data_IF_493247129637
#
_entry.id   IF_493247129637
#
_cell.length_a   1.000
_cell.length_b   1.000
_cell.length_c   1.000
_cell.angle_alpha   90.00
_cell.angle_beta   90.00
_cell.angle_gamma   90.00
#
_symmetry.space_group_name_H-M   'P 1'
#
loop_
_entity.id
_entity.type
_entity.pdbx_description
1 polymer ?
#
# COMPACT_ATOMS: atom_id res chain seq x y z
N UNK A 1 4.68 -7.68 6.89
CA UNK A 1 5.45 -8.83 7.01
C UNK A 1 5.22 -9.98 6.21
N UNK A 2 4.40 -10.49 7.28
CA UNK A 2 4.31 -12.53 6.50
C UNK A 2 4.10 -12.82 5.19
N UNK A 3 3.77 -11.19 4.36
CA UNK A 3 3.89 -11.66 2.39
C UNK A 3 5.32 -11.92 2.09
N UNK A 4 6.24 -11.29 2.31
CA UNK A 4 7.86 -10.94 2.26
C UNK A 4 8.36 -12.43 3.19
N UNK A 5 8.19 -12.64 4.09
CA UNK A 5 8.46 -14.09 4.53
C UNK A 5 7.52 -15.37 3.21
N UNK A 6 6.22 -15.22 3.17
CA UNK A 6 6.02 -16.32 2.06
C UNK A 6 6.61 -15.76 0.63
N UNK A 7 6.84 -15.19 0.33
CA UNK A 7 8.29 -14.65 -1.22
C UNK A 7 9.09 -15.03 -1.44
N UNK A 8 10.01 -15.53 0.34
CA UNK A 8 11.07 -15.38 0.11
C UNK A 8 12.37 -13.94 0.27
N UNK A 9 11.88 -12.90 0.72
CA UNK A 9 12.23 -11.69 0.19
C UNK A 9 12.88 -10.85 1.48
N UNK A 10 13.73 -11.87 1.83
CA UNK A 10 14.17 -11.58 3.19
C UNK A 10 15.03 -10.64 3.16
N UNK A 11 15.25 -9.90 2.33
CA UNK A 11 16.26 -8.56 2.21
C UNK A 11 15.47 -7.33 2.22
N UNK A 12 14.06 -7.40 2.37
CA UNK A 12 13.64 -6.46 2.13
C UNK A 12 12.68 -6.20 4.13
N UNK A 13 12.78 -7.50 4.34
CA UNK A 13 12.14 -7.71 5.90
C UNK A 13 12.17 -6.49 7.24
N UNK A 14 13.81 -6.26 7.11
CA UNK A 14 14.29 -5.42 8.48
C UNK A 14 13.93 -3.70 7.90
N UNK A 15 13.64 -3.24 6.88
CA UNK A 15 12.84 -2.23 6.55
C UNK A 15 11.57 -2.59 7.04
N UNK A 16 10.99 -3.44 6.48
CA UNK A 16 9.12 -3.58 7.11
C UNK A 16 8.80 -3.38 8.60
N UNK A 17 9.78 -3.92 9.53
CA UNK A 17 9.54 -3.82 10.60
C UNK A 17 10.06 -3.00 11.68
N UNK A 18 10.61 -2.04 10.77
CA UNK A 18 11.16 -0.86 11.57
C UNK A 18 9.75 0.25 11.60
N UNK A 19 9.72 0.98 13.05
CA UNK A 19 8.40 1.91 12.96
C UNK A 19 8.53 3.05 12.33
N UNK A 20 9.85 3.72 11.96
CA UNK A 20 10.42 4.98 11.43
C UNK A 20 10.65 4.51 10.30
N UNK A 21 10.59 5.31 9.16
CA UNK A 21 11.43 4.95 7.72
C UNK A 21 12.85 5.36 7.88
N UNK A 22 14.03 4.82 8.05
CA UNK A 22 15.24 5.11 8.10
C UNK A 22 15.77 5.41 6.68
N UNK A 23 16.11 6.62 6.32
CA UNK A 23 17.06 6.95 4.88
C UNK A 23 16.77 8.35 4.44
N UNK A 24 17.24 8.93 3.62
CA UNK A 24 17.54 10.47 3.13
C UNK A 24 16.57 10.89 2.44
N UNK A 25 15.02 10.45 3.11
CA UNK A 25 14.00 10.69 2.15
C UNK A 25 13.57 12.06 2.73
N UNK A 26 13.52 13.00 2.14
CA UNK A 26 12.82 14.28 2.37
C UNK A 26 11.68 13.95 3.48
N UNK A 27 10.69 13.31 3.55
CA UNK A 27 9.67 13.07 4.30
C UNK A 27 9.80 11.89 4.61
N UNK A 28 9.34 11.82 6.29
CA UNK A 28 9.55 10.96 7.43
C UNK A 28 8.13 10.43 7.27
N UNK A 29 8.34 8.54 7.37
CA UNK A 29 6.69 7.69 7.85
C UNK A 29 7.07 7.09 8.72
N UNK A 30 5.70 7.24 9.68
CA UNK A 30 6.13 6.74 10.84
C UNK A 30 4.52 5.37 10.93
N UNK A 31 4.79 4.14 11.66
CA UNK A 31 3.81 3.38 11.99
C UNK A 31 3.14 3.35 13.37
N UNK A 32 2.11 4.16 13.81
CA UNK A 32 2.13 4.43 15.45
C UNK A 32 1.28 3.27 15.71
N UNK A 33 0.44 2.69 15.02
CA UNK A 33 -0.19 1.42 15.36
C UNK A 33 0.19 -0.15 15.08
N UNK A 34 1.63 -0.11 15.39
CA UNK A 34 2.91 -0.87 14.61
C UNK A 34 1.66 -2.43 15.67
N UNK A 35 1.66 -2.06 17.17
CA UNK A 35 1.82 -3.32 18.10
C UNK A 35 -0.19 -3.23 18.18
N UNK A 36 -1.07 -2.48 17.75
CA UNK A 36 -2.23 -2.59 18.00
C UNK A 36 -2.87 -3.67 17.12
N UNK A 37 -3.79 -4.12 17.30
CA UNK A 37 -4.84 -5.19 16.81
C UNK A 37 -6.03 -4.70 16.22
N UNK A 38 -6.45 -5.31 15.06
CA UNK A 38 -7.24 -4.31 14.10
C UNK A 38 -8.64 -4.12 14.94
N UNK A 39 -8.91 -5.34 15.26
CA UNK A 39 -9.88 -5.04 16.59
C UNK A 39 -10.37 -4.00 17.64
N UNK A 40 -9.40 -3.75 18.41
CA UNK A 40 -8.77 -2.87 19.24
C UNK A 40 -8.83 -1.47 18.49
N UNK A 41 -8.41 -1.58 17.50
CA UNK A 41 -8.59 0.13 16.68
C UNK A 41 -10.13 0.42 16.22
N UNK A 42 -10.20 -0.51 15.56
CA UNK A 42 -11.86 -0.53 15.42
C UNK A 42 -12.93 -0.41 16.52
N UNK A 43 -12.39 -0.73 17.62
CA UNK A 43 -13.54 -1.07 19.01
C UNK A 43 -13.20 0.79 19.22
N UNK A 44 -11.98 1.10 19.21
CA UNK A 44 -12.27 2.60 19.17
C UNK A 44 -13.05 3.21 18.22
N UNK A 45 -12.39 3.48 17.37
CA UNK A 45 -12.92 4.45 16.45
C UNK A 45 -14.85 4.27 16.86
N UNK A 46 -15.37 2.81 17.06
CA UNK A 46 -16.53 2.89 17.26
C UNK A 46 -17.06 3.75 18.98
N UNK A 47 -16.12 3.51 19.66
CA UNK A 47 -16.24 4.04 20.87
C UNK A 47 -16.87 5.53 20.57
N UNK A 48 -15.44 6.29 20.09
CA UNK A 48 -15.18 7.76 19.62
C UNK A 48 -16.15 7.96 18.34
N UNK A 49 -17.04 7.06 17.90
CA UNK A 49 -18.38 7.73 16.73
C UNK A 49 -17.31 8.33 16.07
N UNK A 50 -16.14 7.52 15.22
CA UNK A 50 -15.14 8.14 14.60
C UNK A 50 -16.00 7.90 12.99
N UNK A 51 -15.49 8.97 12.10
CA UNK A 51 -16.11 8.16 10.53
C UNK A 51 -15.11 7.37 9.93
N UNK A 52 -15.45 6.11 9.74
CA UNK A 52 -14.88 5.23 9.20
C UNK A 52 -15.64 4.46 7.61
N UNK A 53 -15.22 4.08 6.53
CA UNK A 53 -15.53 3.46 5.82
C UNK A 53 -15.25 1.98 6.18
N UNK A 54 -15.98 1.08 6.45
CA UNK A 54 -16.56 0.01 6.35
C UNK A 54 -16.23 -1.34 4.74
N UNK A 55 -16.44 -0.57 4.02
CA UNK A 55 -16.63 -0.90 2.58
C UNK A 55 -15.21 -1.52 2.21
N UNK A 56 -15.37 -2.86 1.49
CA UNK A 56 -13.72 -3.42 0.94
C UNK A 56 -13.86 -2.88 -0.49
N UNK A 57 -12.55 -2.42 -1.01
CA UNK A 57 -12.52 -2.79 -2.51
C UNK A 57 -13.14 -3.50 -3.12
N UNK A 58 -13.63 -3.69 -4.56
CA UNK A 58 -14.06 -4.73 -4.98
C UNK A 58 -13.15 -5.30 -5.67
N UNK A 59 -11.71 -5.09 -5.93
CA UNK A 59 -10.62 -6.01 -5.72
C UNK A 59 -9.58 -6.30 -4.77
N UNK A 60 -10.02 -6.17 -3.95
CA UNK A 60 -9.53 -6.89 -2.13
C UNK A 60 -9.74 -8.01 -2.43
N UNK A 61 -10.79 -9.39 -2.98
CA UNK A 61 -10.45 -10.61 -2.74
C UNK A 61 -9.51 -11.17 -3.89
N UNK A 62 -8.87 -10.47 -5.01
CA UNK A 62 -8.05 -10.81 -5.73
C UNK A 62 -6.47 -10.86 -4.91
N UNK A 63 -6.15 -10.41 -4.04
CA UNK A 63 -5.15 -10.04 -3.19
C UNK A 63 -4.35 -10.92 -2.69
N UNK A 64 -3.54 -11.11 -2.67
CA UNK A 64 -2.74 -12.05 -2.21
C UNK A 64 -2.57 -11.58 -0.70
N UNK A 65 -3.03 -10.58 0.07
CA UNK A 65 -2.82 -9.75 1.56
C UNK A 65 -3.87 -10.52 2.26
N UNK A 66 -4.86 -11.22 1.71
CA UNK A 66 -6.59 -11.90 2.39
C UNK A 66 -5.52 -13.04 2.95
N UNK A 67 -5.25 -13.89 1.80
CA UNK A 67 -4.38 -14.99 2.56
C UNK A 67 -3.73 -14.98 3.96
N UNK A 68 -2.75 -14.36 3.87
CA UNK A 68 -1.92 -14.03 4.87
C UNK A 68 -2.44 -13.56 6.24
N UNK A 69 -3.75 -12.50 5.54
CA UNK A 69 -4.79 -12.03 7.11
C UNK A 69 -5.24 -12.89 7.58
N UNK A 70 -6.14 -14.27 6.22
CA UNK A 70 -7.12 -15.40 7.36
C UNK A 70 -6.23 -16.12 7.88
N UNK A 71 -4.88 -16.54 7.76
CA UNK A 71 -4.23 -17.15 8.48
C UNK A 71 -3.24 -17.08 9.87
N UNK A 72 -3.69 -15.34 9.57
CA UNK A 72 -2.98 -14.66 11.17
C UNK A 72 -4.26 -14.38 11.98
N UNK A 73 -5.33 -14.73 11.39
CA UNK A 73 -6.57 -14.56 12.13
C UNK A 73 -6.54 -15.88 12.91
N UNK A 74 -5.93 -17.43 12.06
CA UNK A 74 -6.28 -18.57 12.33
C UNK A 74 -5.65 -18.84 13.53
N UNK A 75 -4.29 -17.99 13.37
CA UNK A 75 -3.41 -18.17 14.18
C UNK A 75 -3.87 -17.17 15.83
N UNK A 76 -4.42 -16.53 15.51
CA UNK A 76 -4.63 -15.64 16.82
C UNK A 76 -6.26 -16.24 17.71
N UNK A 77 -6.64 -17.03 16.82
CA UNK A 77 -8.25 -17.64 17.07
C UNK A 77 -7.19 -19.36 18.66
N UNK A 78 -6.35 -19.55 18.17
CA UNK A 78 -5.23 -20.50 18.72
C UNK A 78 -4.48 -19.77 20.23
N UNK A 79 -3.64 -18.66 20.01
CA UNK A 79 -2.68 -18.28 20.41
C UNK A 79 -3.02 -16.68 20.21
N UNK A 80 -4.04 -16.19 21.49
CA UNK A 80 -3.86 -14.75 21.28
C UNK A 80 -2.34 -13.73 21.15
N UNK A 81 -1.47 -14.18 21.84
CA UNK A 81 0.03 -13.44 21.49
C UNK A 81 0.80 -13.43 20.15
N UNK A 82 -0.21 -14.72 19.12
CA UNK A 82 0.95 -14.76 18.07
C UNK A 82 1.04 -14.21 17.07
N UNK A 83 0.37 -12.72 16.81
CA UNK A 83 0.63 -11.49 15.72
C UNK A 83 1.38 -10.80 16.53
N UNK A 84 1.80 -10.40 17.88
CA UNK A 84 2.99 -9.69 18.86
C UNK A 84 4.39 -10.27 18.32
N UNK A 85 3.62 -12.09 18.80
CA UNK A 85 5.05 -12.45 18.43
C UNK A 85 6.06 -12.39 17.57
N UNK A 86 4.90 -12.89 16.45
CA UNK A 86 5.76 -12.94 15.25
C UNK A 86 6.05 -11.23 14.75
N UNK A 87 5.73 -10.01 14.93
CA UNK A 87 6.07 -8.65 15.53
C UNK A 87 7.55 -8.54 15.85
N UNK A 88 7.60 -9.27 16.74
CA UNK A 88 8.97 -8.95 18.27
C UNK A 88 10.09 -10.11 17.15
N UNK A 89 9.62 -11.28 16.65
CA UNK A 89 10.51 -12.31 16.20
C UNK A 89 11.33 -11.77 15.05
N UNK A 90 10.05 -10.67 13.98
CA UNK A 90 10.59 -10.01 13.22
C UNK A 90 11.68 -8.72 13.38
N UNK A 91 11.24 -8.44 14.66
CA UNK A 91 12.45 -7.13 15.17
C UNK A 91 13.53 -7.84 15.36
N UNK A 92 13.74 -8.76 16.45
CA UNK A 92 15.23 -9.71 16.49
C UNK A 92 15.64 -10.24 15.45
N UNK A 93 14.99 -10.33 14.41
CA UNK A 93 15.33 -10.52 12.99
C UNK A 93 16.75 -9.99 12.38
N UNK A 94 17.79 -10.26 12.57
CA UNK A 94 18.98 -9.83 12.33
C UNK A 94 18.96 -10.36 10.81
N UNK A 95 19.54 -9.26 9.32
CA UNK A 95 19.48 -9.72 8.19
C UNK A 95 21.20 -9.14 8.20
N UNK A 96 21.52 -10.62 7.46
CA UNK A 96 23.30 -10.18 7.39
C UNK A 96 23.24 -9.04 6.21
N UNK A 97 24.04 -8.52 6.26
CA UNK A 97 24.58 -6.70 6.03
C UNK A 97 25.21 -7.02 4.31
N UNK A 98 25.22 -8.23 4.13
CA UNK A 98 25.53 -8.69 2.70
C UNK A 98 24.52 -8.43 1.27
N UNK A 99 23.49 -8.03 2.05
CA UNK A 99 22.29 -7.98 0.88
C UNK A 99 22.65 -6.49 0.31
N UNK A 100 22.63 -6.97 -0.96
CA UNK A 100 22.52 -5.73 -1.86
C UNK A 100 21.54 -4.90 -1.97
N UNK A 101 21.13 -3.50 -1.44
CA UNK A 101 19.72 -2.95 -1.33
C UNK A 101 19.91 -1.66 -2.79
N UNK A 102 19.22 -1.45 -3.10
CA UNK A 102 19.49 -0.76 -4.50
C UNK A 102 19.64 0.79 -4.31
N UNK A 103 20.49 1.22 -4.78
CA UNK A 103 20.96 2.70 -4.33
C UNK A 103 19.34 3.46 -4.63
N UNK A 104 19.66 4.80 -4.04
CA UNK A 104 18.43 5.78 -4.06
C UNK A 104 18.99 6.81 -4.99
N UNK A 105 18.30 7.22 -6.34
CA UNK A 105 18.56 8.17 -7.10
C UNK A 105 17.60 8.88 -7.45
N UNK A 106 17.13 9.79 -8.41
CA UNK A 106 16.61 10.73 -8.27
C UNK A 106 15.64 10.65 -10.07
N UNK A 107 14.64 11.15 -10.27
CA UNK A 107 13.76 10.74 -11.05
C UNK A 107 13.95 11.92 -12.15
N UNK A 108 14.32 12.00 -13.35
CA UNK A 108 14.62 13.03 -14.67
C UNK A 108 13.97 13.63 -14.79
N UNK A 109 12.64 13.44 -15.10
CA UNK A 109 11.32 13.59 -15.40
C UNK A 109 10.38 14.35 -13.75
N UNK A 110 10.49 14.12 -12.74
CA UNK A 110 9.67 14.99 -11.79
C UNK A 110 10.53 15.39 -10.11
N UNK A 111 11.54 14.93 -10.91
CA UNK A 111 12.71 15.30 -9.49
C UNK A 111 12.38 14.47 -7.99
N UNK A 112 11.87 13.58 -8.35
CA UNK A 112 11.25 12.47 -7.24
C UNK A 112 12.39 11.55 -6.66
N UNK A 113 12.10 10.91 -5.49
CA UNK A 113 13.33 10.08 -5.36
C UNK A 113 12.78 8.64 -5.90
N UNK A 114 13.68 7.41 -6.41
CA UNK A 114 13.65 6.87 -7.41
C UNK A 114 14.72 5.74 -7.49
N UNK A 115 14.53 4.30 -7.55
CA UNK A 115 15.73 3.46 -7.91
C UNK A 115 16.19 3.62 -9.48
N UNK A 116 15.61 3.91 -10.40
CA UNK A 116 15.51 4.15 -11.56
C UNK A 116 16.01 5.59 -12.36
N UNK A 117 16.31 5.72 -13.06
CA UNK A 117 16.25 6.99 -13.91
C UNK A 117 14.92 7.99 -14.01
N UNK A 118 13.65 6.97 -14.31
CA UNK A 118 12.46 7.30 -14.64
C UNK A 118 11.64 7.06 -13.76
N UNK A 119 10.74 7.47 -12.74
CA UNK A 119 10.13 6.64 -11.29
C UNK A 119 9.28 6.32 -12.34
N UNK A 120 8.67 4.80 -11.65
CA UNK A 120 7.11 4.37 -12.02
C UNK A 120 6.10 4.44 -12.36
N UNK A 121 5.63 6.12 -11.38
CA UNK A 121 4.70 6.87 -11.33
C UNK A 121 4.54 7.43 -12.87
N UNK A 122 6.09 8.33 -13.20
CA UNK A 122 6.07 8.46 -14.80
C UNK A 122 5.93 7.92 -15.76
N UNK A 123 6.63 6.45 -15.74
CA UNK A 123 6.65 5.73 -16.53
C UNK A 123 4.65 5.34 -17.24
N UNK A 124 4.25 5.06 -15.73
CA UNK A 124 3.03 4.38 -16.09
C UNK A 124 1.85 5.12 -16.72
N UNK A 125 2.22 6.87 -16.44
CA UNK A 125 1.53 8.05 -16.90
C UNK A 125 1.55 8.06 -18.14
N UNK A 126 2.78 7.85 -18.77
CA UNK A 126 3.65 7.94 -20.03
C UNK A 126 2.65 7.28 -20.58
N UNK A 127 2.85 5.45 -20.51
CA UNK A 127 2.06 4.70 -20.88
C UNK A 127 0.57 4.98 -21.35
N UNK A 128 -0.18 5.29 -20.07
CA UNK A 128 -1.40 5.72 -20.27
C UNK A 128 -1.70 6.67 -21.56
N UNK A 129 -1.16 7.94 -21.41
CA UNK A 129 -1.23 9.38 -22.42
C UNK A 129 -0.50 8.49 -23.70
N UNK A 130 0.13 7.54 -24.02
CA UNK A 130 0.20 6.85 -24.99
C UNK A 130 -0.59 6.04 -25.38
N UNK A 131 -1.61 5.20 -25.16
CA UNK A 131 -2.50 4.17 -24.86
C UNK A 131 -2.05 2.97 -24.89
N UNK A 132 -0.69 2.51 -24.26
CA UNK A 132 -0.24 1.84 -23.78
C UNK A 132 0.64 1.46 -21.99
N UNK A 133 -0.53 1.05 -21.41
CA UNK A 133 -0.55 0.78 -20.15
C UNK A 133 0.57 -0.47 -19.67
N UNK A 134 1.01 -1.38 -20.62
CA UNK A 134 1.73 -2.20 -20.43
C UNK A 134 3.27 -2.00 -20.83
N UNK A 135 3.47 -0.26 -21.04
CA UNK A 135 4.49 0.21 -21.10
C UNK A 135 5.51 0.14 -19.11
N UNK A 136 4.61 0.11 -18.43
CA UNK A 136 4.80 0.09 -17.10
C UNK A 136 4.89 -1.06 -16.48
N UNK A 137 4.29 -2.42 -17.20
CA UNK A 137 4.18 -3.58 -16.29
C UNK A 137 5.04 -4.79 -16.77
N UNK A 138 5.55 -5.83 -16.34
CA UNK A 138 6.52 -6.92 -16.28
C UNK A 138 7.81 -6.31 -16.87
N UNK A 139 8.10 -7.51 -17.38
CA UNK A 139 9.69 -7.02 -18.42
C UNK A 139 9.39 -6.56 -19.66
N UNK A 140 10.38 -5.61 -19.87
CA UNK A 140 10.18 -4.66 -21.42
C UNK A 140 10.96 -5.78 -22.43
N UNK A 141 9.74 -6.41 -23.69
CA UNK A 141 10.17 -7.02 -24.57
C UNK A 141 10.04 -6.25 -25.64
N UNK A 142 10.89 -6.81 -26.42
CA UNK A 142 11.34 -6.23 -28.36
C UNK A 142 9.98 -6.22 -28.48
N UNK A 143 8.92 -6.62 -28.61
CA UNK A 143 7.55 -6.10 -29.13
C UNK A 143 6.94 -4.62 -28.09
N UNK A 144 7.22 -4.46 -27.21
CA UNK A 144 6.83 -3.30 -26.54
C UNK A 144 7.70 -2.00 -27.06
N UNK A 145 9.20 -2.29 -27.01
CA UNK A 145 9.87 -1.60 -27.74
C UNK A 145 9.67 -0.85 -28.93
N UNK A 146 9.11 -1.80 -29.83
CA UNK A 146 8.20 -1.37 -31.40
C UNK A 146 6.92 -0.64 -30.84
N UNK A 147 6.49 -1.08 -30.29
CA UNK A 147 4.91 -0.18 -30.33
C UNK A 147 5.54 1.34 -29.77
N UNK A 148 6.51 1.47 -28.89
CA UNK A 148 6.68 2.37 -28.17
C UNK A 148 7.15 3.96 -29.52
N UNK A 149 7.91 3.34 -30.41
CA UNK A 149 8.52 3.65 -31.35
C UNK A 149 7.64 4.07 -32.67
N UNK A 150 6.43 3.50 -32.54
CA UNK A 150 5.50 3.53 -34.12
C UNK A 150 4.22 4.15 -33.17
N UNK A 151 4.66 4.59 -31.90
CA UNK A 151 3.33 5.51 -31.25
C UNK A 151 3.49 7.01 -30.98
N UNK A 152 4.69 7.71 -31.47
CA UNK A 152 5.40 8.46 -31.73
C UNK A 152 5.59 9.66 -30.85
N UNK A 153 5.51 10.85 -30.87
CA UNK A 153 6.02 11.65 -30.08
C UNK A 153 4.31 12.23 -29.03
N UNK A 154 4.45 12.60 -28.00
CA UNK A 154 3.03 12.88 -27.38
C UNK A 154 3.10 14.82 -27.69
N UNK A 155 1.65 14.95 -27.89
CA UNK A 155 1.69 15.98 -27.92
C UNK A 155 1.84 17.36 -26.82
N UNK A 156 1.96 18.26 -27.18
CA UNK A 156 1.54 19.59 -25.67
C UNK A 156 0.42 19.58 -25.06
N UNK A 157 -0.56 18.87 -25.59
CA UNK A 157 -1.84 19.12 -25.04
C UNK A 157 -1.98 17.58 -23.85
N UNK A 158 -0.87 16.82 -23.33
CA UNK A 158 -0.73 15.99 -22.54
C UNK A 158 -0.38 16.71 -21.15
N UNK A 159 -1.20 16.48 -20.42
CA UNK A 159 -0.70 16.39 -18.94
C UNK A 159 0.92 16.64 -18.64
N UNK A 160 1.43 17.16 -18.44
CA UNK A 160 2.92 16.80 -17.95
C UNK A 160 2.97 16.78 -16.40
N UNK A 161 3.68 15.82 -15.60
CA UNK A 161 3.87 15.82 -14.38
C UNK A 161 4.55 16.77 -14.25
N UNK A 162 4.51 18.11 -12.99
CA UNK A 162 5.53 18.99 -12.75
C UNK A 162 6.46 18.78 -11.59
N UNK A 163 7.44 19.78 -11.64
CA UNK A 163 8.76 18.74 -11.17
C UNK A 163 8.17 19.10 -9.28
N UNK A 164 8.97 18.20 -8.64
CA UNK A 164 8.70 18.28 -7.31
C UNK A 164 9.04 19.53 -6.42
N UNK A 165 9.72 20.23 -6.97
CA UNK A 165 10.36 21.57 -5.98
C UNK A 165 9.79 22.70 -6.46
N UNK A 166 8.66 22.47 -7.49
CA UNK A 166 7.46 23.31 -8.02
C UNK A 166 6.29 23.24 -7.59
N UNK A 167 5.88 21.87 -6.08
CA UNK A 167 4.81 21.89 -5.15
C UNK A 167 5.11 22.36 -4.24
N UNK A 168 4.63 23.37 -4.19
CA UNK A 168 4.70 24.54 -2.64
C UNK A 168 3.27 24.03 -1.62
N UNK A 169 3.56 23.58 -0.48
CA UNK A 169 2.26 23.32 0.64
C UNK A 169 1.69 24.28 0.41
N UNK A 170 0.44 24.75 0.18
CA UNK A 170 0.06 25.95 0.48
C UNK A 170 -0.05 26.45 2.08
N UNK A 171 0.35 27.24 2.41
CA UNK A 171 0.42 27.69 3.89
C UNK A 171 -0.75 28.09 4.51
N UNK A 172 -1.98 27.99 3.46
CA UNK A 172 -3.23 27.86 4.13
C UNK A 172 -3.22 26.78 5.46
N UNK A 173 -3.42 27.39 6.52
CA UNK A 173 -3.55 26.52 7.77
C UNK A 173 -3.71 25.43 7.63
N UNK A 174 -2.95 24.37 7.88
CA UNK A 174 -3.22 22.47 8.29
C UNK A 174 -4.72 22.83 9.05
N UNK A 175 -5.61 23.32 8.18
CA UNK A 175 -7.15 23.13 8.83
C UNK A 175 -7.06 21.42 9.72
N UNK A 176 -7.28 21.68 10.73
CA UNK A 176 -7.14 19.78 11.67
C UNK A 176 -8.96 19.20 11.00
N UNK A 177 -8.34 18.50 10.16
CA UNK A 177 -9.46 17.72 10.18
C UNK A 177 -10.18 17.38 11.69
N UNK A 178 -11.10 18.81 11.76
CA UNK A 178 -12.33 18.07 12.94
C UNK A 178 -12.95 16.77 12.81
N UNK A 179 -12.67 16.32 13.56
CA UNK A 179 -14.17 14.92 14.10
C UNK A 179 -15.13 15.25 13.43
N UNK A 180 -15.84 14.54 12.94
CA UNK A 180 -17.75 15.33 12.31
C UNK A 180 -18.08 14.90 13.60
N UNK A 181 -19.51 15.82 13.88
CA UNK A 181 -20.37 15.31 14.92
C UNK A 181 -20.54 13.98 14.54
N UNK A 182 -20.24 13.61 16.21
CA UNK A 182 -21.11 12.05 15.73
C UNK A 182 -22.40 11.49 15.93
N UNK A 183 -23.44 12.45 15.90
CA UNK A 183 -24.50 12.88 15.41
C UNK A 183 -24.91 12.41 13.78
N UNK A 184 -24.01 12.72 13.26
CA UNK A 184 -24.14 12.57 11.64
C UNK A 184 -23.28 11.78 11.27
N UNK A 185 -22.53 11.07 12.30
CA UNK A 185 -21.75 9.35 11.27
C UNK A 185 -22.21 9.01 11.17
N UNK A 186 -22.74 8.61 9.99
CA UNK A 186 -23.37 7.24 9.28
C UNK A 186 -21.81 6.29 9.24
N UNK A 187 -21.72 5.12 9.59
CA UNK A 187 -20.64 3.99 9.51
C UNK A 187 -22.04 2.61 8.73
N UNK A 188 -21.74 2.89 7.28
CA UNK A 188 -22.68 1.78 6.89
C UNK A 188 -22.21 0.63 7.18
N UNK A 189 -23.61 -0.44 7.43
CA UNK A 189 -23.42 -1.53 7.72
C UNK A 189 -22.14 -2.29 7.28
N UNK A 190 -21.76 -3.67 7.54
CA UNK A 190 -20.63 -4.24 6.80
C UNK A 190 -22.17 -4.37 5.56
N UNK A 191 -21.05 -4.59 4.08
CA UNK A 191 -21.74 -5.41 2.94
C UNK A 191 -21.92 -6.78 3.46
N UNK A 192 -23.15 -7.40 3.56
CA UNK A 192 -23.55 -8.56 3.45
C UNK A 192 -23.04 -8.98 2.21
N UNK A 193 -22.37 -10.35 2.21
CA UNK A 193 -21.61 -10.54 1.05
C UNK A 193 -22.46 -10.90 0.14
N UNK A 194 -22.45 -9.76 -0.95
CA UNK A 194 -23.74 -9.52 -1.60
C UNK A 194 -22.70 -10.62 -3.49
N UNK A 195 -23.76 -11.74 -3.45
CA UNK A 195 -23.45 -13.00 -4.42
C UNK A 195 -23.11 -12.17 -6.01
N UNK A 196 -21.65 -12.09 -5.49
CA UNK A 196 -20.67 -12.06 -6.85
C UNK A 196 -20.32 -13.10 -6.92
N UNK A 197 -20.26 -13.87 -8.35
CA UNK A 197 -20.13 -15.42 -8.62
C UNK A 197 -18.90 -16.26 -7.81
N UNK A 198 -18.16 -15.80 -7.08
CA UNK A 198 -17.47 -16.56 -6.58
C UNK A 198 -17.25 -17.09 -5.00
N UNK A 199 -18.40 -16.25 -4.18
CA UNK A 199 -18.85 -16.85 -2.95
C UNK A 199 -19.46 -17.91 -2.55
N UNK A 200 -20.13 -18.54 -3.78
CA UNK A 200 -21.16 -19.44 -3.37
C UNK A 200 -20.58 -20.71 -2.99
N UNK A 201 -19.58 -21.05 -2.57
CA UNK A 201 -18.59 -22.27 -1.50
C UNK A 201 -17.90 -22.01 -0.77
N UNK A 202 -17.88 -21.12 0.19
CA UNK A 202 -17.09 -21.28 1.34
C UNK A 202 -18.09 -20.66 2.70
N UNK A 203 -18.14 -21.94 3.29
CA UNK A 203 -19.03 -21.95 4.44
C UNK A 203 -17.76 -21.29 5.42
N UNK A 204 -18.03 -19.86 5.33
CA UNK A 204 -17.08 -18.77 6.06
C UNK A 204 -18.28 -18.49 7.50
N UNK A 205 -17.70 -18.88 8.12
CA UNK A 205 -18.28 -19.04 9.64
C UNK A 205 -18.21 -17.59 9.75
N UNK A 206 -19.39 -16.87 9.82
CA UNK A 206 -19.63 -15.77 10.26
C UNK A 206 -18.97 -15.18 11.17
N UNK A 207 -17.86 -14.17 11.22
CA UNK A 207 -17.26 -13.85 12.13
C UNK A 207 -17.63 -11.93 11.92
N UNK A 208 -18.85 -11.95 11.98
CA UNK A 208 -19.07 -10.57 12.77
C UNK A 208 -18.41 -10.33 14.14
N UNK A 209 -18.04 -9.06 13.94
CA UNK A 209 -16.76 -8.51 15.11
C UNK A 209 -17.41 -8.98 16.51
#
# INVERSE_FOLDING_TARGET
MMIKVFRGDIARLGRCTEIVTQGESEIKRSKPFKYTYEKEIVMYAYFKKLDYFSTECIYSPNAYRGYARTFLKDLESVRPSAIIDIIHSGEAFEIKSDTKMPTSMTCTRCGYMSSNSICKACMLLEGLNRGLPQMGIGKQSKAQKEQIEKAGDLDNSVVKVKHFSEIKVEEAELKPIKPRDPKEVYTPPPRVPGGILHDANLDKKDITW
#
